data_IF_630874023793
#
_entry.id   IF_630874023793
#
_cell.length_a   1.000
_cell.length_b   1.000
_cell.length_c   1.000
_cell.angle_alpha   90.00
_cell.angle_beta   90.00
_cell.angle_gamma   90.00
#
_symmetry.space_group_name_H-M   'P 1'
#
loop_
_entity.id
_entity.type
_entity.pdbx_description
1 polymer ?
#
# COMPACT_ATOMS: atom_id res chain seq x y z
N UNK A 1 -5.58 12.92 -9.75
CA UNK A 1 -7.24 12.54 -10.06
C UNK A 1 -7.95 11.08 -9.42
N UNK A 2 -8.75 10.83 -9.05
CA UNK A 2 -9.83 9.62 -7.85
C UNK A 2 -9.44 8.33 -9.07
N UNK A 3 -9.20 8.12 -10.53
CA UNK A 3 -9.40 7.53 -11.48
C UNK A 3 -8.29 6.92 -11.32
N UNK A 4 -6.76 7.81 -11.19
CA UNK A 4 -5.65 7.45 -11.49
C UNK A 4 -5.25 6.64 -9.75
N UNK A 5 -5.88 6.84 -8.92
CA UNK A 5 -5.73 6.00 -7.44
C UNK A 5 -5.75 4.62 -7.21
N UNK A 6 -7.22 4.60 -8.41
CA UNK A 6 -7.88 3.00 -7.69
C UNK A 6 -6.88 1.75 -8.32
N UNK A 7 -6.39 1.85 -9.67
CA UNK A 7 -5.96 0.98 -10.38
C UNK A 7 -4.13 0.90 -9.62
N UNK A 8 -3.44 1.67 -8.86
CA UNK A 8 -2.60 1.81 -8.18
C UNK A 8 -2.24 0.96 -6.83
N UNK A 9 -3.07 0.66 -6.30
CA UNK A 9 -3.29 -0.37 -4.80
C UNK A 9 -4.03 -1.55 -5.30
N UNK A 10 -4.03 -2.25 -6.55
CA UNK A 10 -4.55 -3.72 -6.83
C UNK A 10 -3.62 -4.59 -5.61
N UNK A 11 -4.05 -5.54 -5.23
CA UNK A 11 -3.54 -6.85 -4.63
C UNK A 11 -3.45 -6.18 -3.15
N UNK A 12 -3.05 -4.97 -2.51
CA UNK A 12 -3.13 -4.75 -1.67
C UNK A 12 -3.73 -5.29 -0.14
N UNK A 13 -5.15 -5.28 -0.45
CA UNK A 13 -5.97 -6.19 0.52
C UNK A 13 -6.27 -7.57 0.22
N UNK A 14 -5.34 -8.11 -0.57
CA UNK A 14 -5.14 -9.61 -0.34
C UNK A 14 -3.99 -9.73 0.14
N UNK A 15 -2.80 -8.90 0.39
CA UNK A 15 -1.80 -9.53 1.31
C UNK A 15 -2.30 -8.67 2.34
N UNK A 16 -3.28 -7.83 3.14
CA UNK A 16 -3.48 -7.42 4.28
C UNK A 16 -4.15 -8.55 5.05
N UNK A 17 -5.07 -8.93 4.27
CA UNK A 17 -6.10 -10.25 4.50
C UNK A 17 -5.11 -11.61 5.04
N UNK A 18 -3.94 -11.86 3.80
CA UNK A 18 -3.03 -12.56 4.21
C UNK A 18 -1.99 -12.74 5.27
N UNK A 19 -1.89 -11.68 5.79
CA UNK A 19 -1.33 -11.14 6.89
C UNK A 19 -1.75 -11.07 7.96
N UNK A 20 -3.09 -10.69 8.02
CA UNK A 20 -3.69 -10.50 9.14
C UNK A 20 -4.34 -12.20 9.93
N UNK A 21 -4.70 -12.99 8.60
CA UNK A 21 -5.05 -14.20 9.05
C UNK A 21 -4.22 -15.38 9.15
N UNK A 22 -2.93 -14.94 8.56
CA UNK A 22 -1.91 -15.58 9.17
C UNK A 22 -1.25 -15.32 10.53
N UNK A 23 -1.09 -14.16 11.10
CA UNK A 23 -0.77 -13.90 12.17
C UNK A 23 -1.69 -14.34 13.29
N UNK A 24 -2.86 -13.99 12.91
CA UNK A 24 -4.07 -14.83 14.35
C UNK A 24 -3.93 -16.58 14.19
N UNK A 25 -3.55 -16.94 12.90
CA UNK A 25 -3.75 -18.21 13.01
C UNK A 25 -2.65 -18.71 13.72
N UNK A 26 -1.21 -17.97 14.12
CA UNK A 26 -0.38 -18.16 15.04
C UNK A 26 -0.41 -17.65 16.45
N UNK A 27 -1.64 -17.19 16.79
CA UNK A 27 -1.83 -16.49 18.45
C UNK A 27 -1.79 -15.48 18.21
N UNK A 28 -0.91 -14.54 17.37
CA UNK A 28 -0.45 -13.14 17.26
C UNK A 28 -1.72 -12.15 17.47
N UNK A 29 -1.77 -11.15 18.16
CA UNK A 29 -2.67 -9.98 17.98
C UNK A 29 -2.30 -9.06 17.00
N UNK A 30 -3.22 -8.80 16.24
CA UNK A 30 -3.22 -7.52 14.35
C UNK A 30 -3.92 -6.49 15.34
N UNK A 31 -2.82 -5.98 14.59
CA UNK A 31 -3.38 -4.20 14.35
C UNK A 31 -3.35 -3.27 13.21
N UNK A 32 -4.14 -2.87 12.50
CA UNK A 32 -4.11 -2.16 11.47
C UNK A 32 -3.76 -0.51 12.01
N UNK A 33 -2.94 -0.18 11.05
CA UNK A 33 -2.36 1.31 11.03
C UNK A 33 -3.22 1.94 10.28
N UNK A 34 -4.04 2.92 10.37
CA UNK A 34 -4.64 3.73 9.01
C UNK A 34 -4.11 4.55 8.21
N UNK A 35 -4.20 5.01 7.00
CA UNK A 35 -3.71 5.99 6.82
C UNK A 35 -1.91 6.34 6.43
N UNK A 36 -1.52 5.14 6.97
CA UNK A 36 0.40 4.26 6.85
C UNK A 36 0.93 5.28 7.92
N UNK A 37 2.00 6.22 7.87
CA UNK A 37 3.08 6.45 8.56
C UNK A 37 2.52 8.13 8.82
N UNK A 38 1.33 8.46 8.42
CA UNK A 38 0.40 9.54 8.91
C UNK A 38 -0.68 8.88 9.84
N UNK A 39 -1.09 7.85 9.77
CA UNK A 39 -1.92 7.58 10.72
C UNK A 39 -1.42 7.26 12.09
N UNK A 40 0.29 6.41 11.76
CA UNK A 40 1.05 6.19 12.97
C UNK A 40 1.34 7.12 13.50
N UNK A 41 1.64 8.40 13.15
CA UNK A 41 1.98 8.73 14.33
C UNK A 41 0.62 10.17 14.73
N UNK A 42 -0.42 9.76 14.34
CA UNK A 42 -1.33 10.19 15.09
C UNK A 42 -2.20 8.98 15.65
N UNK A 43 -1.88 7.98 15.94
CA UNK A 43 -2.08 6.88 16.49
C UNK A 43 -3.37 6.06 16.51
N UNK A 44 -3.74 6.36 15.19
CA UNK A 44 -4.83 5.76 13.89
C UNK A 44 -5.07 4.43 14.02
N UNK A 45 -4.58 3.79 15.20
CA UNK A 45 -3.89 1.89 15.35
C UNK A 45 -5.42 1.33 15.17
N UNK A 46 -6.13 0.11 14.93
CA UNK A 46 -7.16 0.09 15.01
C UNK A 46 -6.87 -1.88 15.42
N UNK A 47 -7.48 -2.13 16.05
CA UNK A 47 -7.57 -3.92 16.66
C UNK A 47 -8.15 -4.55 15.57
N UNK A 48 -7.66 -5.39 14.43
CA UNK A 48 -7.86 -6.26 13.33
C UNK A 48 -8.48 -7.81 13.95
N UNK A 49 -9.81 -7.96 13.78
CA UNK A 49 -9.83 -9.86 13.30
C UNK A 49 -9.86 -10.43 12.06
N UNK A 50 -10.38 -11.29 12.04
CA UNK A 50 -10.37 -12.14 11.06
C UNK A 50 -11.74 -11.86 10.26
N UNK A 51 -12.90 -11.57 10.62
CA UNK A 51 -14.10 -10.77 10.31
C UNK A 51 -13.46 -9.40 9.85
N UNK A 52 -12.76 -8.76 9.87
CA UNK A 52 -12.22 -7.51 9.63
C UNK A 52 -12.03 -7.35 7.89
N UNK A 53 -11.05 -8.71 7.92
CA UNK A 53 -10.71 -8.47 6.30
C UNK A 53 -11.54 -9.72 5.66
N UNK A 54 -12.66 -10.04 6.04
CA UNK A 54 -13.62 -10.78 4.75
C UNK A 54 -13.90 -10.19 4.02
N UNK A 55 -14.15 -10.88 2.91
CA UNK A 55 -14.48 -10.23 1.79
C UNK A 55 -13.77 -9.07 0.81
N UNK A 56 -12.72 -9.01 1.23
CA UNK A 56 -11.91 -7.68 0.65
C UNK A 56 -11.09 -8.17 -0.27
N UNK A 57 -10.63 -9.32 -0.30
CA UNK A 57 -9.49 -9.76 -1.76
C UNK A 57 -10.19 -9.29 -2.92
N UNK A 58 -10.87 -8.97 -3.45
CA UNK A 58 -11.67 -8.49 -4.58
C UNK A 58 -12.18 -7.65 -4.79
N UNK A 59 -11.92 -6.62 -3.57
CA UNK A 59 -11.98 -5.13 -4.07
C UNK A 59 -10.71 -4.36 -3.83
N UNK A 60 -10.50 -3.36 -4.88
CA UNK A 60 -9.66 -2.66 -5.48
C UNK A 60 -9.08 -1.98 -4.00
N UNK A 61 -8.45 -0.99 -4.50
CA UNK A 61 -7.52 -0.07 -3.10
C UNK A 61 -7.11 -0.71 -1.95
N UNK A 62 -7.12 0.01 -0.59
CA UNK A 62 -6.58 -0.84 0.66
C UNK A 62 -7.94 -0.39 1.34
N UNK A 63 -8.35 -1.44 2.66
CA UNK A 63 -9.18 -0.92 3.39
C UNK A 63 -8.17 0.17 4.58
N UNK A 64 -7.21 -0.08 5.17
CA UNK A 64 -6.36 0.68 5.80
C UNK A 64 -6.54 2.01 5.15
N UNK A 65 -6.73 2.28 4.23
CA UNK A 65 -6.36 3.81 3.45
C UNK A 65 -4.51 4.23 3.10
N UNK A 66 -4.04 5.20 2.88
CA UNK A 66 -2.84 5.68 2.55
C UNK A 66 -2.68 7.07 2.56
N UNK A 67 -2.23 7.54 3.30
CA UNK A 67 -1.56 9.00 3.07
C UNK A 67 -0.23 9.41 3.15
N UNK A 68 0.35 10.70 2.26
CA UNK A 68 1.57 11.06 2.49
C UNK A 68 1.87 11.49 3.73
N UNK A 69 3.10 11.18 4.09
CA UNK A 69 3.53 11.65 5.26
C UNK A 69 4.91 12.67 5.63
N UNK A 70 4.87 14.07 5.10
CA UNK A 70 5.81 14.55 5.15
C UNK A 70 6.86 14.68 6.70
N UNK A 71 6.02 14.76 7.18
CA UNK A 71 6.91 14.47 9.03
C UNK A 71 7.47 13.45 9.52
N UNK A 72 6.90 12.06 8.83
CA UNK A 72 7.85 10.90 8.90
C UNK A 72 9.23 11.24 8.28
N UNK A 73 9.39 11.76 7.09
CA UNK A 73 10.84 11.94 6.50
C UNK A 73 11.75 12.55 7.32
N UNK A 74 11.52 13.65 8.89
CA UNK A 74 12.42 14.17 9.68
C UNK A 74 12.83 12.74 10.58
N UNK A 75 13.65 13.27 11.23
CA UNK A 75 14.49 12.20 12.52
C UNK A 75 13.25 12.15 13.73
N UNK A 76 12.59 13.64 14.17
CA UNK A 76 11.92 13.60 14.97
C UNK A 76 10.19 13.01 15.18
N UNK A 77 9.81 12.95 13.59
CA UNK A 77 8.77 11.93 13.21
C UNK A 77 9.28 10.14 13.01
N UNK A 78 10.31 10.32 12.95
CA UNK A 78 10.70 8.71 12.88
C UNK A 78 11.07 7.84 14.33
N UNK A 79 11.57 9.31 15.04
CA UNK A 79 11.93 8.59 16.80
C UNK A 79 9.92 8.60 17.33
N UNK A 80 9.43 9.44 16.78
CA UNK A 80 7.99 9.56 17.69
C UNK A 80 7.42 8.25 16.76
N UNK A 81 7.52 7.64 15.57
CA UNK A 81 6.55 6.95 15.33
C UNK A 81 7.31 5.29 16.31
N UNK A 82 8.34 5.29 16.48
CA UNK A 82 9.54 4.03 16.69
C UNK A 82 8.79 4.22 18.52
N UNK A 83 8.60 5.76 19.07
CA UNK A 83 7.61 5.75 20.21
C UNK A 83 6.44 5.07 20.74
N UNK A 84 5.64 5.59 19.65
CA UNK A 84 3.96 4.69 19.49
C UNK A 84 4.02 3.71 19.21
N UNK A 85 4.51 2.72 18.86
CA UNK A 85 4.89 1.68 18.40
C UNK A 85 5.46 0.67 19.78
N UNK A 86 6.62 1.21 20.91
CA UNK A 86 6.49 0.59 22.00
C UNK A 86 5.27 0.91 22.90
N UNK A 87 5.11 2.27 22.76
CA UNK A 87 3.76 2.56 23.85
C UNK A 87 2.58 1.59 23.72
N UNK A 88 2.10 1.15 21.97
CA UNK A 88 1.32 0.08 21.76
C UNK A 88 1.55 -1.08 21.87
N UNK A 89 2.57 -1.52 22.19
CA UNK A 89 3.09 -3.04 22.32
C UNK A 89 3.25 -3.70 21.25
N UNK A 90 3.54 -3.02 20.06
CA UNK A 90 3.80 -3.38 18.64
C UNK A 90 5.07 -3.84 18.20
N UNK A 91 5.57 -5.82 18.65
CA UNK A 91 6.85 -5.63 18.29
C UNK A 91 7.10 -6.03 16.76
N UNK A 92 6.11 -6.03 16.00
CA UNK A 92 6.76 -5.75 14.95
C UNK A 92 5.78 -5.04 13.86
N UNK A 93 6.02 -4.82 12.67
CA UNK A 93 5.38 -4.01 11.22
C UNK A 93 5.39 -4.93 10.37
N UNK A 94 5.01 -4.79 9.84
CA UNK A 94 4.27 -5.54 7.98
C UNK A 94 4.09 -4.08 7.37
N UNK A 95 5.13 -3.38 6.50
CA UNK A 95 5.23 -2.52 5.41
C UNK A 95 4.49 -3.24 4.19
N UNK A 96 3.23 -3.43 3.79
CA UNK A 96 2.88 -3.23 2.30
C UNK A 96 2.81 -1.85 1.28
N UNK A 97 3.54 -1.70 0.71
CA UNK A 97 4.04 -0.61 -0.50
C UNK A 97 5.24 -0.70 -1.18
N UNK A 98 5.77 0.90 -1.91
CA UNK A 98 6.99 0.73 -2.61
C UNK A 98 8.07 1.11 -1.77
N UNK A 99 8.96 1.50 -2.80
CA UNK A 99 10.09 2.21 -2.46
C UNK A 99 10.27 3.31 -0.96
N UNK A 100 9.28 4.14 -1.16
CA UNK A 100 9.08 5.27 -0.47
C UNK A 100 8.57 4.79 0.94
N UNK A 101 7.71 3.99 1.23
CA UNK A 101 7.35 2.64 2.28
C UNK A 101 8.69 2.75 2.67
N UNK A 102 9.11 1.90 2.14
CA UNK A 102 10.05 0.55 2.93
C UNK A 102 11.50 2.05 3.10
N UNK A 103 12.30 2.46 2.38
CA UNK A 103 12.60 3.54 3.49
C UNK A 103 12.33 4.23 4.79
N UNK A 104 10.85 4.17 4.53
CA UNK A 104 10.21 4.89 6.19
C UNK A 104 10.50 3.49 7.41
N UNK A 105 9.98 2.13 6.66
CA UNK A 105 10.33 0.98 7.39
C UNK A 105 11.68 0.78 8.04
N UNK A 106 12.78 0.75 6.95
CA UNK A 106 14.35 0.94 6.94
C UNK A 106 14.72 2.07 8.38
N UNK A 107 13.93 2.90 8.27
CA UNK A 107 14.40 3.88 9.66
C UNK A 107 13.76 3.79 10.45
N UNK A 108 12.46 3.24 10.67
CA UNK A 108 11.93 2.47 11.85
C UNK A 108 12.78 1.23 12.24
N UNK A 109 13.39 0.22 11.53
CA UNK A 109 13.81 -0.44 11.95
C UNK A 109 15.59 -0.16 12.78
N UNK A 110 16.12 0.79 12.05
CA UNK A 110 17.37 1.50 12.67
C UNK A 110 17.16 1.59 13.92
N UNK A 111 15.76 2.42 14.48
CA UNK A 111 15.12 2.19 15.97
C UNK A 111 14.63 0.99 16.44
N UNK A 112 14.84 -0.04 16.14
CA UNK A 112 14.71 -1.00 16.83
C UNK A 112 13.46 -1.74 16.50
N UNK A 113 12.44 -1.14 15.81
CA UNK A 113 11.06 -1.97 15.49
C UNK A 113 11.37 -2.84 14.18
N UNK A 114 11.04 -4.32 14.98
CA UNK A 114 11.24 -4.98 13.62
C UNK A 114 9.87 -4.81 12.26
N UNK A 115 10.61 -4.64 10.84
CA UNK A 115 9.93 -4.47 10.07
C UNK A 115 10.00 -5.74 8.88
N UNK A 116 9.50 -5.70 8.15
CA UNK A 116 8.99 -6.71 7.04
C UNK A 116 8.41 -5.92 5.85
N UNK A 117 8.95 -6.01 5.00
CA UNK A 117 8.30 -5.38 3.60
C UNK A 117 7.71 -5.98 2.85
N UNK A 118 6.49 -6.21 2.29
CA UNK A 118 5.66 -6.70 1.33
C UNK A 118 5.57 -5.72 0.06
N UNK A 119 6.28 -6.20 -1.32
CA UNK A 119 6.51 -5.39 -2.34
C UNK A 119 5.14 -4.98 -3.25
N UNK A 120 4.61 -3.88 -2.91
CA UNK A 120 3.01 -3.52 -3.60
C UNK A 120 3.19 -2.58 -4.31
N UNK A 121 3.86 -2.46 -5.24
CA UNK A 121 3.77 -1.07 -6.29
C UNK A 121 4.21 -1.32 -7.75
N UNK A 122 3.00 -0.38 -8.72
CA UNK A 122 2.96 -0.96 -9.90
C UNK A 122 4.24 -0.19 -10.66
N UNK A 123 5.39 0.45 -9.81
CA UNK A 123 6.31 1.21 -11.03
C UNK A 123 7.11 0.07 -11.10
N UNK A 124 7.69 -1.08 -10.36
CA UNK A 124 8.47 -1.97 -10.75
C UNK A 124 9.86 -1.78 -10.13
N UNK A 125 10.25 -0.46 -9.42
CA UNK A 125 11.12 0.10 -8.52
C UNK A 125 11.75 -0.31 -7.72
N UNK A 126 11.18 -1.60 -6.92
CA UNK A 126 11.71 -2.10 -6.22
C UNK A 126 13.19 -3.24 -6.33
N UNK A 127 14.29 -2.76 -5.70
CA UNK A 127 15.74 -3.42 -6.17
C UNK A 127 14.94 -5.20 -5.21
N UNK A 128 15.75 -6.15 -5.67
CA UNK A 128 15.77 -7.89 -5.31
C UNK A 128 14.07 -8.28 -5.66
N UNK A 129 13.56 -7.88 -6.65
CA UNK A 129 11.96 -8.20 -6.50
C UNK A 129 11.98 -8.29 -8.44
N UNK A 130 11.39 -9.35 -8.98
CA UNK A 130 11.13 -8.90 -10.58
C UNK A 130 9.82 -8.41 -10.56
N UNK A 131 8.68 -8.98 -9.51
CA UNK A 131 7.24 -8.24 -9.63
C UNK A 131 6.79 -8.36 -8.15
N UNK A 132 5.93 -7.43 -8.56
CA UNK A 132 4.99 -6.56 -7.27
C UNK A 132 3.67 -7.05 -7.22
N UNK A 133 3.15 -7.09 -5.75
CA UNK A 133 1.72 -7.55 -5.82
C UNK A 133 0.59 -6.26 -6.60
N UNK A 134 0.14 -6.79 -7.84
CA UNK A 134 -1.19 -5.91 -8.18
C UNK A 134 -0.43 -5.48 -9.33
N UNK A 135 0.58 -5.79 -9.84
CA UNK A 135 1.27 -5.11 -11.01
C UNK A 135 0.18 -5.53 -12.44
N UNK A 136 0.17 -6.61 -13.02
CA UNK A 136 -0.43 -7.69 -13.52
C UNK A 136 -2.36 -6.86 -13.26
N UNK A 137 -2.77 -6.90 -12.42
CA UNK A 137 -4.16 -6.84 -12.45
C UNK A 137 -4.08 -5.61 -12.31
N UNK A 138 -3.05 -4.15 -12.81
CA UNK A 138 -3.48 -2.74 -12.80
C UNK A 138 -3.12 -2.84 -13.77
N UNK A 139 -2.18 -3.51 -14.84
CA UNK A 139 -2.04 -3.36 -16.42
C UNK A 139 -3.57 -4.12 -17.01
N UNK A 140 -3.99 -5.08 -16.62
CA UNK A 140 -5.14 -5.50 -17.21
C UNK A 140 -6.02 -4.61 -16.79
N UNK A 141 -6.35 -3.46 -15.79
CA UNK A 141 -7.58 -3.07 -15.68
C UNK A 141 -7.10 -1.67 -16.56
N UNK A 142 -6.06 -1.46 -16.81
CA UNK A 142 -5.33 -0.43 -17.67
C UNK A 142 -5.58 -0.30 -18.66
N UNK A 143 -5.95 -1.81 -19.67
CA UNK A 143 -6.03 -2.31 -20.82
C UNK A 143 -7.40 -2.54 -20.62
N UNK A 144 -8.74 -2.60 -20.06
CA UNK A 144 -9.63 -2.80 -20.49
C UNK A 144 -10.34 -1.07 -20.27
N UNK A 145 -9.72 -0.37 -19.33
CA UNK A 145 -10.10 0.95 -19.46
C UNK A 145 -9.96 1.65 -21.30
N UNK A 146 -8.61 1.37 -21.71
CA UNK A 146 -8.34 1.76 -23.13
C UNK A 146 -9.47 1.27 -23.84
N UNK A 147 -9.50 -0.09 -23.62
CA UNK A 147 -10.69 -0.56 -24.90
C UNK A 147 -11.76 0.15 -24.42
N UNK A 148 -12.15 0.19 -23.64
CA UNK A 148 -13.58 1.19 -23.68
C UNK A 148 -13.68 2.83 -24.03
N UNK A 149 -12.70 3.24 -24.07
CA UNK A 149 -12.16 4.48 -24.33
C UNK A 149 -12.40 4.42 -25.76
N UNK A 150 -11.48 3.23 -26.43
CA UNK A 150 -11.02 3.55 -28.07
C UNK A 150 -12.57 3.28 -28.68
N UNK A 151 -13.48 2.49 -28.21
CA UNK A 151 -14.89 1.84 -28.42
C UNK A 151 -15.52 3.20 -28.81
N UNK A 152 -15.92 4.16 -27.61
CA UNK A 152 -15.72 5.47 -27.97
C UNK A 152 -15.47 6.27 -28.63
N UNK A 153 -14.15 6.36 -28.68
CA UNK A 153 -13.18 7.28 -29.84
C UNK A 153 -13.78 7.02 -31.23
N UNK A 154 -13.74 5.56 -31.08
CA UNK A 154 -14.08 5.41 -32.73
C UNK A 154 -15.32 5.65 -32.97
N UNK A 155 -16.42 5.73 -32.34
CA UNK A 155 -17.96 5.81 -32.55
C UNK A 155 -18.30 7.27 -32.74
N UNK A 156 -17.15 8.09 -32.45
CA UNK A 156 -17.54 9.53 -32.56
C UNK A 156 -16.01 10.38 -33.04
N UNK A 157 -15.36 9.48 -33.92
CA UNK A 157 -14.05 10.33 -34.66
C UNK A 157 -13.55 11.19 -33.72
N UNK A 158 -13.18 10.52 -32.20
CA UNK A 158 -12.55 11.63 -31.18
C UNK A 158 -10.59 10.93 -30.95
N UNK A 159 -10.13 11.67 -30.74
CA UNK A 159 -8.42 11.23 -30.23
C UNK A 159 -8.25 11.57 -28.79
N UNK A 160 -8.28 9.87 -28.20
CA UNK A 160 -8.24 10.02 -26.83
C UNK A 160 -6.49 9.65 -26.51
N UNK A 161 -6.02 10.67 -25.59
CA UNK A 161 -4.92 10.13 -25.04
C UNK A 161 -4.45 9.86 -23.68
N UNK A 162 -3.86 8.44 -23.58
CA UNK A 162 -4.22 7.95 -22.03
C UNK A 162 -2.53 7.97 -21.80
N UNK A 163 -2.71 8.68 -20.34
CA UNK A 163 -1.14 9.23 -19.80
C UNK A 163 -1.34 7.97 -18.33
N UNK A 164 0.07 7.36 -18.09
CA UNK A 164 -0.17 6.77 -17.22
C UNK A 164 1.62 6.48 -16.98
N UNK A 165 2.17 7.29 -15.80
CA UNK A 165 3.13 7.17 -15.49
C UNK A 165 4.25 7.57 -16.45
N UNK A 166 4.48 8.05 -17.27
CA UNK A 166 5.73 8.86 -18.13
C UNK A 166 6.69 9.00 -17.60
N UNK A 167 6.68 10.46 -16.56
CA UNK A 167 8.00 10.86 -16.16
C UNK A 167 8.78 9.76 -15.00
N UNK A 168 8.47 8.76 -14.64
CA UNK A 168 9.30 7.65 -13.55
C UNK A 168 9.71 7.10 -14.63
N UNK A 169 10.46 6.81 -15.93
CA UNK A 169 11.09 6.16 -16.49
C UNK A 169 11.91 6.83 -17.66
N UNK A 170 12.40 7.82 -17.61
CA UNK A 170 13.46 8.74 -18.56
C UNK A 170 14.76 8.34 -18.30
#
# INVERSE_FOLDING_TARGET
SAASDVYKRQGMNAAIRAVVRTAISKGMKVKGIMRGYAGLLQEEIVDMSSTDVSNIIFRGGTILYTARCMEFVTPEGQEQGAEICRKHGIDGIVVIGGDGSFRGAGKLAALGVNTIGVPGTIDLDIACTDYTIGFDTAVNTAMEAIDKVRDTSTSHERCSITVSYTHLRA
#
